data_IF_391555863039
#
_entry.id   IF_391555863039
#
_cell.length_a   1.000
_cell.length_b   1.000
_cell.length_c   1.000
_cell.angle_alpha   90.00
_cell.angle_beta   90.00
_cell.angle_gamma   90.00
#
_symmetry.space_group_name_H-M   'P 1'
#
loop_
_entity.id
_entity.type
_entity.pdbx_description
1 polymer ?
#
# COMPACT_ATOMS: atom_id res chain seq x y z
N UNK A 1 -0.47 8.90 1.86
CA UNK A 1 0.25 8.26 2.60
C UNK A 1 1.22 7.59 2.21
N UNK A 2 2.61 7.95 3.03
CA UNK A 2 4.12 8.04 2.48
C UNK A 2 3.66 6.43 3.52
N UNK A 3 4.24 5.41 2.21
CA UNK A 3 5.02 4.14 3.14
C UNK A 3 6.45 4.46 2.88
N UNK A 4 6.83 5.20 3.94
CA UNK A 4 8.20 5.86 4.19
C UNK A 4 9.13 4.25 4.40
N UNK A 5 9.04 3.34 3.68
CA UNK A 5 10.09 2.61 3.65
C UNK A 5 11.42 2.85 4.08
N UNK A 6 11.63 3.64 5.18
CA UNK A 6 13.16 4.21 5.61
C UNK A 6 13.61 3.50 6.90
N UNK A 7 14.30 3.02 7.05
CA UNK A 7 15.33 2.14 7.66
C UNK A 7 14.63 2.31 9.23
N UNK A 8 14.59 0.69 9.27
CA UNK A 8 14.18 0.38 10.76
C UNK A 8 12.70 -0.78 10.74
N UNK A 9 12.21 -1.32 9.42
CA UNK A 9 11.19 -1.99 9.66
C UNK A 9 11.13 -3.36 9.58
N UNK A 10 12.37 -4.43 9.58
CA UNK A 10 12.70 -5.51 9.19
C UNK A 10 12.25 -6.59 10.35
N UNK A 11 12.10 -5.94 11.84
CA UNK A 11 11.68 -6.53 12.49
C UNK A 11 9.82 -6.75 12.21
N UNK A 12 9.71 -5.65 12.62
CA UNK A 12 8.09 -5.01 12.77
C UNK A 12 7.51 -5.59 11.78
N UNK A 13 8.30 -6.03 10.21
CA UNK A 13 7.87 -6.69 9.13
C UNK A 13 7.72 -8.31 9.25
N UNK A 14 8.60 -8.59 9.91
CA UNK A 14 9.11 -10.27 10.47
C UNK A 14 7.45 -10.58 11.35
N UNK A 15 7.28 -9.28 12.75
CA UNK A 15 6.86 -9.96 13.26
C UNK A 15 5.37 -9.97 12.85
N UNK A 16 4.97 -8.87 12.19
CA UNK A 16 3.13 -8.58 11.54
C UNK A 16 3.00 -10.10 10.82
N UNK A 17 4.23 -10.45 10.08
CA UNK A 17 4.06 -11.60 9.22
C UNK A 17 3.95 -12.94 10.25
N UNK A 18 4.39 -13.20 10.98
CA UNK A 18 4.36 -14.14 12.05
C UNK A 18 2.90 -14.61 12.88
N UNK A 19 2.30 -13.10 13.14
CA UNK A 19 1.14 -13.04 13.77
C UNK A 19 0.21 -12.89 13.01
N UNK A 20 -0.02 -12.81 11.70
CA UNK A 20 -0.73 -13.42 10.48
C UNK A 20 -0.94 -14.29 9.69
N UNK A 21 -0.02 -15.49 10.66
CA UNK A 21 0.24 -16.75 10.30
C UNK A 21 0.83 -17.23 8.97
N UNK A 22 2.11 -16.18 8.42
CA UNK A 22 2.71 -16.61 7.58
C UNK A 22 3.88 -17.31 7.53
N UNK A 23 3.98 -18.50 6.93
CA UNK A 23 4.92 -18.91 5.69
C UNK A 23 5.10 -18.28 4.83
N UNK A 24 5.95 -17.09 4.99
CA UNK A 24 6.64 -16.36 3.48
C UNK A 24 7.41 -17.56 2.93
N UNK A 25 6.59 -18.47 2.27
CA UNK A 25 7.21 -19.40 0.85
C UNK A 25 7.41 -17.86 0.19
N UNK A 26 8.66 -18.06 -0.18
CA UNK A 26 8.94 -17.18 -1.25
C UNK A 26 7.86 -17.89 -2.62
N UNK A 27 6.48 -18.09 -2.77
CA UNK A 27 6.41 -18.91 -3.83
C UNK A 27 6.29 -17.94 -4.94
N UNK A 28 6.85 -18.55 -5.83
CA UNK A 28 6.91 -18.18 -7.61
C UNK A 28 7.35 -16.85 -7.76
N UNK A 29 7.96 -17.20 -8.99
CA UNK A 29 8.95 -16.15 -9.75
C UNK A 29 8.11 -14.67 -10.30
N UNK A 30 7.69 -14.02 -9.79
CA UNK A 30 6.68 -12.90 -10.12
C UNK A 30 7.70 -11.53 -9.41
N UNK A 31 8.39 -11.09 -10.78
CA UNK A 31 8.95 -9.90 -11.11
C UNK A 31 8.59 -8.65 -9.80
N UNK A 32 8.39 -8.30 -8.84
CA UNK A 32 8.19 -7.26 -8.04
C UNK A 32 8.85 -5.98 -8.36
N UNK A 33 8.13 -4.69 -8.12
CA UNK A 33 9.03 -3.80 -8.31
C UNK A 33 8.70 -3.43 -9.59
N UNK A 34 8.63 -4.01 -10.89
CA UNK A 34 8.94 -3.87 -12.22
C UNK A 34 7.76 -2.99 -12.46
N UNK A 35 7.63 -2.36 -12.74
CA UNK A 35 5.94 -1.70 -13.23
C UNK A 35 6.00 -1.46 -15.09
N UNK A 36 4.49 -2.56 -15.36
CA UNK A 36 4.47 -2.47 -17.17
C UNK A 36 4.44 -1.42 -18.01
N UNK A 37 3.59 -0.21 -17.02
CA UNK A 37 3.71 1.08 -17.54
C UNK A 37 4.51 1.76 -16.72
N UNK A 38 5.55 2.39 -17.46
CA UNK A 38 6.60 3.00 -16.67
C UNK A 38 5.79 4.59 -15.91
N UNK A 39 6.31 5.29 -14.59
CA UNK A 39 5.77 6.18 -14.60
C UNK A 39 6.45 7.74 -14.79
N UNK A 40 5.49 8.65 -15.47
CA UNK A 40 6.52 9.90 -15.89
C UNK A 40 7.23 10.40 -14.70
N UNK A 41 8.71 11.04 -14.49
CA UNK A 41 9.00 11.15 -13.51
C UNK A 41 9.74 12.53 -13.72
N UNK A 42 9.23 13.51 -13.08
CA UNK A 42 10.22 15.18 -13.26
C UNK A 42 10.85 14.95 -12.48
N UNK A 43 12.27 15.48 -12.03
CA UNK A 43 12.95 15.65 -11.10
C UNK A 43 12.43 16.66 -10.10
N UNK A 44 11.27 17.73 -10.47
CA UNK A 44 10.62 18.76 -9.53
C UNK A 44 9.49 17.82 -9.12
N UNK A 45 8.85 16.88 -9.66
CA UNK A 45 8.05 15.92 -8.44
C UNK A 45 7.58 16.18 -7.32
N UNK A 46 6.16 16.77 -6.61
CA UNK A 46 5.93 16.52 -5.36
C UNK A 46 4.44 16.25 -5.26
N UNK A 47 4.65 15.56 -3.91
CA UNK A 47 2.91 15.58 -4.04
C UNK A 47 2.20 16.86 -3.50
N UNK A 48 2.49 17.74 -2.74
CA UNK A 48 2.32 18.98 -2.91
C UNK A 48 2.26 19.62 -3.75
N UNK A 49 1.54 20.03 -4.75
CA UNK A 49 2.13 20.65 -6.16
C UNK A 49 2.13 19.46 -7.08
N UNK A 50 1.57 18.43 -6.86
CA UNK A 50 2.15 17.19 -7.95
C UNK A 50 1.02 17.22 -9.35
N UNK A 51 1.54 16.19 -10.25
CA UNK A 51 0.84 16.27 -10.95
C UNK A 51 0.52 14.22 -11.03
N UNK A 52 -0.82 14.34 -11.62
CA UNK A 52 -1.80 13.00 -11.59
C UNK A 52 -0.74 12.07 -12.43
N UNK A 53 -0.69 10.80 -11.47
CA UNK A 53 0.51 9.91 -12.51
C UNK A 53 -0.11 9.46 -13.12
N UNK A 54 0.57 8.66 -14.52
CA UNK A 54 0.39 7.93 -15.31
C UNK A 54 -0.97 6.69 -14.94
N UNK A 55 -2.00 6.41 -15.35
CA UNK A 55 -2.71 5.20 -15.14
C UNK A 55 -2.35 4.35 -15.34
N UNK A 56 -2.07 3.51 -14.01
CA UNK A 56 -1.39 2.60 -13.99
C UNK A 56 0.13 2.48 -13.85
N UNK A 57 0.86 3.17 -13.86
CA UNK A 57 2.36 3.54 -13.69
C UNK A 57 2.71 2.76 -12.29
N UNK A 58 1.74 2.84 -11.30
CA UNK A 58 1.96 2.74 -9.92
C UNK A 58 1.19 1.52 -9.62
N UNK A 59 1.23 0.33 -10.40
CA UNK A 59 0.62 -1.25 -9.76
C UNK A 59 0.33 -1.43 -8.60
N UNK A 60 1.49 -1.28 -7.40
CA UNK A 60 1.05 -2.01 -6.09
C UNK A 60 0.41 -0.71 -5.60
N UNK A 61 -0.17 0.05 -5.81
CA UNK A 61 -0.95 1.53 -5.36
C UNK A 61 -1.91 0.62 -4.77
N UNK A 62 -2.20 0.22 -3.42
CA UNK A 62 -3.79 0.17 -3.13
C UNK A 62 -4.56 1.30 -2.57
N UNK A 63 -6.08 1.07 -2.93
CA UNK A 63 -6.51 2.21 -2.26
C UNK A 63 -7.66 1.10 -1.40
N UNK A 64 -7.31 1.66 -0.10
CA UNK A 64 -8.20 0.92 1.22
C UNK A 64 -9.86 1.75 1.48
N UNK A 65 -10.57 0.69 1.61
CA UNK A 65 -12.24 1.45 1.47
C UNK A 65 -13.14 0.87 2.61
N UNK A 66 -14.20 0.96 2.76
CA UNK A 66 -15.14 1.04 3.42
C UNK A 66 -15.92 -0.03 2.57
N UNK A 67 -16.68 -1.04 3.22
CA UNK A 67 -17.62 -1.98 2.31
C UNK A 67 -18.98 -1.04 1.47
N UNK A 68 -18.64 -0.01 1.86
CA UNK A 68 -19.43 1.28 1.29
C UNK A 68 -19.02 1.97 0.30
N UNK A 69 -18.01 1.79 0.55
CA UNK A 69 -17.18 2.04 -1.10
C UNK A 69 -16.34 3.64 -0.92
N UNK A 70 -16.14 4.11 0.27
CA UNK A 70 -15.75 4.80 0.84
C UNK A 70 -14.40 4.80 1.29
N UNK A 71 -13.45 5.70 0.19
CA UNK A 71 -12.16 5.70 0.19
C UNK A 71 -11.68 6.49 1.76
N UNK A 72 -10.65 5.68 2.52
CA UNK A 72 -10.12 6.19 3.39
C UNK A 72 -8.57 6.20 4.07
N UNK A 73 -7.97 5.39 3.19
CA UNK A 73 -6.55 5.40 3.27
C UNK A 73 -5.66 4.99 2.35
N UNK A 74 -4.73 4.35 1.72
CA UNK A 74 -3.78 3.76 0.90
C UNK A 74 -3.02 2.62 0.93
N UNK A 75 -2.37 1.61 0.38
CA UNK A 75 -1.91 0.67 0.78
C UNK A 75 -0.96 0.35 -0.62
N UNK A 76 0.40 -0.88 -0.35
CA UNK A 76 0.67 -1.27 -0.98
C UNK A 76 0.68 -2.73 -1.19
N UNK A 77 0.61 -3.34 -2.57
CA UNK A 77 0.45 -4.78 -3.11
C UNK A 77 1.81 -5.44 -2.35
N UNK A 78 2.43 -5.98 -1.43
CA UNK A 78 3.68 -6.59 -1.38
C UNK A 78 3.70 -7.94 -1.95
N UNK A 79 2.79 -8.54 -2.50
CA UNK A 79 2.67 -10.24 -3.12
C UNK A 79 1.05 -10.38 -3.78
N UNK A 80 0.36 -11.78 -4.11
CA UNK A 80 -0.80 -11.73 -4.53
C UNK A 80 -1.62 -12.28 -3.40
N UNK A 81 -1.24 -11.61 -2.41
CA UNK A 81 -2.12 -11.71 -0.86
C UNK A 81 -2.32 -10.54 -0.19
N UNK A 82 -1.09 -9.85 0.10
CA UNK A 82 -1.19 -9.21 1.10
C UNK A 82 -0.91 -7.58 0.88
N UNK A 83 -1.67 -6.83 1.44
CA UNK A 83 -1.50 -5.04 1.24
C UNK A 83 -0.93 -4.82 2.48
N UNK A 84 0.46 -4.20 2.34
CA UNK A 84 0.69 -2.96 3.43
C UNK A 84 0.41 -1.72 3.53
N UNK A 85 0.21 -1.44 4.90
CA UNK A 85 -0.77 -0.08 5.14
C UNK A 85 -0.03 0.38 6.70
N UNK A 86 -0.79 1.00 6.95
CA UNK A 86 -0.82 2.06 8.48
C UNK A 86 -1.29 1.26 8.88
N UNK A 87 -0.99 0.97 10.31
CA UNK A 87 -1.72 0.42 11.73
C UNK A 87 -3.32 1.53 11.79
N UNK A 88 -2.64 2.68 12.31
CA UNK A 88 -3.83 3.71 12.49
C UNK A 88 -5.15 3.62 11.64
N UNK A 89 -4.43 3.11 10.34
CA UNK A 89 -5.77 2.80 9.25
C UNK A 89 -6.54 1.73 9.68
N UNK A 90 -6.60 0.81 10.34
CA UNK A 90 -7.01 -0.28 10.23
C UNK A 90 -7.10 -1.40 11.94
N UNK A 91 -5.97 -0.59 13.08
CA UNK A 91 -6.14 -1.05 14.27
C UNK A 91 -8.33 -1.15 15.04
N UNK A 92 -8.62 -0.27 14.50
CA UNK A 92 -9.86 -0.57 15.03
C UNK A 92 -11.04 -0.99 14.12
N UNK A 93 -10.75 -1.29 13.09
CA UNK A 93 -11.61 -2.02 12.07
C UNK A 93 -11.92 -2.91 11.80
N UNK A 94 -12.98 -4.15 11.88
CA UNK A 94 -12.79 -5.96 11.37
C UNK A 94 -12.55 -5.59 9.78
N UNK A 95 -12.24 -7.03 8.74
CA UNK A 95 -12.41 -7.01 8.14
C UNK A 95 -13.53 -7.52 7.43
N UNK A 96 -14.93 -7.49 7.86
CA UNK A 96 -15.79 -7.21 6.93
C UNK A 96 -16.46 -5.87 6.79
N UNK A 97 -15.77 -5.00 7.27
CA UNK A 97 -16.23 -3.71 6.87
C UNK A 97 -14.74 -3.20 5.59
N UNK A 98 -13.95 -3.72 5.50
CA UNK A 98 -12.63 -3.00 5.01
C UNK A 98 -12.84 -4.16 3.71
N UNK A 99 -12.38 -2.83 2.34
CA UNK A 99 -12.20 -3.48 0.95
C UNK A 99 -11.39 -3.03 0.35
N UNK A 100 -10.12 -3.40 -0.68
CA UNK A 100 -9.32 -3.23 -0.92
C UNK A 100 -9.10 -3.21 -2.49
N UNK A 101 -9.03 -2.11 -2.97
CA UNK A 101 -8.91 -1.86 -4.70
C UNK A 101 -7.93 -1.61 -5.14
N UNK A 102 -7.80 -2.50 -5.89
CA UNK A 102 -6.04 -3.00 -6.76
C UNK A 102 -6.45 -2.14 -8.12
N UNK A 103 -5.68 -1.32 -8.86
CA UNK A 103 -5.80 -1.31 -10.14
C UNK A 103 -6.57 0.00 -10.55
N UNK A 104 -7.03 0.81 -9.75
CA UNK A 104 -7.54 2.17 -9.59
C UNK A 104 -6.82 3.31 -9.76
N UNK A 105 -7.59 4.05 -10.48
CA UNK A 105 -6.52 5.57 -10.52
C UNK A 105 -7.46 6.31 -10.10
N UNK A 106 -8.95 6.43 -10.73
CA UNK A 106 -9.33 7.55 -9.87
C UNK A 106 -10.26 7.34 -8.83
N UNK A 107 -9.95 7.78 -7.66
CA UNK A 107 -10.36 7.50 -6.61
C UNK A 107 -12.00 7.34 -6.23
N UNK A 108 -12.80 8.30 -7.03
CA UNK A 108 -14.59 7.48 -6.92
C UNK A 108 -15.00 7.43 -8.25
N UNK A 109 -14.29 7.18 -8.95
CA UNK A 109 -14.94 6.64 -10.44
C UNK A 109 -14.38 4.59 -10.59
N UNK A 110 -15.36 3.96 -10.86
CA UNK A 110 -14.88 2.95 -11.31
C UNK A 110 -14.18 2.64 -12.71
N UNK A 111 -12.75 2.55 -12.93
CA UNK A 111 -11.52 2.14 -13.72
C UNK A 111 -12.20 0.35 -13.84
N UNK A 112 -11.74 0.46 -15.69
CA UNK A 112 -11.97 -0.79 -16.31
C UNK A 112 -10.88 -1.77 -15.59
N UNK A 113 -10.17 -1.63 -15.55
CA UNK A 113 -8.93 -2.01 -14.53
C UNK A 113 -8.91 -2.10 -13.17
N UNK A 114 -9.81 -1.71 -12.41
CA UNK A 114 -9.89 -1.88 -11.13
C UNK A 114 -10.83 -3.21 -10.56
N UNK A 115 -10.02 -3.69 -9.67
CA UNK A 115 -10.86 -4.71 -8.88
C UNK A 115 -10.71 -4.96 -7.43
N UNK A 116 -11.81 -4.87 -6.76
CA UNK A 116 -12.27 -5.02 -5.62
C UNK A 116 -12.49 -6.22 -4.96
N UNK A 117 -11.26 -6.60 -4.21
CA UNK A 117 -10.99 -7.48 -2.94
C UNK A 117 -11.20 -7.18 -1.80
N UNK A 118 -12.48 -8.25 -1.44
CA UNK A 118 -12.57 -8.58 0.18
C UNK A 118 -11.73 -9.04 0.97
N UNK A 119 -11.53 -8.67 2.44
CA UNK A 119 -10.40 -8.80 3.31
C UNK A 119 -10.70 -10.10 4.10
N UNK A 120 -9.90 -10.97 4.38
CA UNK A 120 -9.58 -11.89 5.30
C UNK A 120 -9.13 -11.52 6.79
N UNK A 121 -8.28 -10.80 6.41
CA UNK A 121 -7.85 -10.72 8.44
C UNK A 121 -7.25 -9.33 8.01
N UNK A 122 -7.04 -8.40 9.29
CA UNK A 122 -6.47 -7.21 9.59
C UNK A 122 -5.73 -7.50 10.61
N UNK A 123 -4.02 -7.51 10.51
CA UNK A 123 -3.20 -7.21 11.18
C UNK A 123 -2.38 -6.50 11.66
N UNK A 124 -2.95 -5.35 12.72
CA UNK A 124 -2.05 -4.46 12.80
C UNK A 124 -1.21 -4.48 13.85
N UNK A 125 0.39 -3.87 14.26
CA UNK A 125 1.17 -4.13 14.47
C UNK A 125 1.18 -3.99 15.86
N UNK A 126 1.19 -5.24 17.07
CA UNK A 126 0.91 -4.87 18.23
C UNK A 126 1.62 -4.25 19.33
N UNK A 127 2.70 -3.79 18.61
CA UNK A 127 2.97 -2.52 19.53
C UNK A 127 2.40 -1.26 19.17
N UNK A 128 1.36 -1.20 17.98
CA UNK A 128 0.60 0.09 18.16
C UNK A 128 0.16 0.82 18.93
N UNK A 129 0.30 2.02 19.40
CA UNK A 129 -0.89 2.55 20.79
C UNK A 129 -0.88 3.95 20.18
N UNK A 130 -2.97 4.00 19.70
CA UNK A 130 -3.27 5.27 18.87
C UNK A 130 -2.37 6.63 19.73
N UNK A 131 -2.69 6.75 21.10
CA UNK A 131 -1.86 8.08 21.91
C UNK A 131 -0.51 8.12 21.80
N UNK A 132 -0.11 7.42 21.57
CA UNK A 132 1.93 6.98 21.32
C UNK A 132 1.97 7.79 20.01
N UNK A 133 2.93 8.92 20.09
CA UNK A 133 4.05 9.63 18.94
C UNK A 133 4.98 8.25 18.43
N UNK A 134 5.38 7.68 19.00
CA UNK A 134 6.40 6.74 18.41
C UNK A 134 5.92 5.36 18.85
N UNK A 135 4.83 5.28 18.10
CA UNK A 135 4.13 3.28 18.15
C UNK A 135 4.69 3.28 16.81
N UNK A 136 4.76 1.51 16.20
CA UNK A 136 4.90 1.14 15.28
C UNK A 136 3.91 1.43 14.28
N UNK A 137 3.02 2.20 13.73
CA UNK A 137 2.45 2.50 12.56
C UNK A 137 2.58 1.75 11.22
N UNK A 138 2.53 0.43 11.81
CA UNK A 138 2.62 -0.83 10.49
C UNK A 138 1.44 -1.87 10.66
N UNK A 139 0.76 -1.91 9.20
CA UNK A 139 -0.27 -3.40 9.16
C UNK A 139 -0.26 -4.14 8.08
N UNK A 140 -0.68 -5.48 8.05
CA UNK A 140 -0.79 -6.01 6.86
C UNK A 140 -2.60 -6.23 6.66
N UNK A 141 -2.85 -6.38 5.66
CA UNK A 141 -4.09 -6.80 5.27
C UNK A 141 -4.12 -8.12 4.36
N UNK A 142 -4.34 -9.07 4.67
CA UNK A 142 -4.37 -10.58 3.86
C UNK A 142 -5.77 -10.37 3.35
N UNK A 143 -5.89 -10.10 1.94
CA UNK A 143 -6.93 -10.73 0.89
C UNK A 143 -7.88 -12.18 1.31
N UNK A 144 -8.78 -12.23 0.96
CA UNK A 144 -9.50 -13.75 0.74
C UNK A 144 -8.73 -14.13 0.06
N UNK A 145 -9.19 -13.80 -1.52
CA UNK A 145 -8.38 -14.27 -2.64
C UNK A 145 -7.60 -13.63 -3.33
N UNK A 146 -6.48 -14.93 -3.77
CA UNK A 146 -4.86 -14.37 -4.47
C UNK A 146 -5.15 -13.54 -5.30
N UNK A 147 -4.44 -12.77 -5.77
CA UNK A 147 -4.84 -11.31 -6.60
C UNK A 147 -3.72 -11.99 -7.93
N UNK A 148 -4.87 -11.63 -9.24
CA UNK A 148 -4.26 -11.97 -10.48
C UNK A 148 -3.50 -10.96 -11.01
N UNK A 149 -2.04 -10.87 -11.48
CA UNK A 149 -1.12 -9.38 -11.80
C UNK A 149 -1.59 -9.19 -13.44
N UNK A 150 -1.92 -8.30 -13.56
CA UNK A 150 -2.30 -7.19 -14.49
C UNK A 150 -0.95 -5.91 -15.12
N UNK A 151 -1.24 -5.83 -16.40
CA UNK A 151 -0.31 -4.89 -16.70
C UNK A 151 -0.52 -3.52 -15.77
N UNK A 152 -1.27 -3.36 -14.84
CA UNK A 152 -2.25 -2.38 -13.66
C UNK A 152 -1.94 -2.34 -12.26
N UNK A 153 -1.67 -4.21 -12.05
CA UNK A 153 -1.69 -4.62 -10.98
C UNK A 153 -0.64 -5.83 -10.41
N UNK A 154 0.62 -5.31 -9.55
CA UNK A 154 1.59 -6.36 -9.71
C UNK A 154 2.63 -5.43 -8.13
N UNK A 155 3.24 -6.46 -7.36
CA UNK A 155 3.55 -5.91 -6.44
C UNK A 155 5.04 -5.13 -6.36
N UNK A 156 4.64 -4.52 -5.48
CA UNK A 156 6.05 -4.12 -4.69
C UNK A 156 6.91 -5.30 -4.17
N UNK A 157 8.91 -4.59 -4.33
CA UNK A 157 9.38 -4.97 -3.73
C UNK A 157 9.20 -4.85 -2.28
N UNK A 158 9.72 -5.58 -0.87
CA UNK A 158 10.43 -5.25 0.15
C UNK A 158 11.95 -5.21 0.45
N UNK A 159 12.29 -3.52 1.00
CA UNK A 159 13.04 -3.99 1.08
C UNK A 159 14.17 -4.95 1.99
N UNK A 160 15.50 -5.51 1.85
CA UNK A 160 15.72 -6.01 2.66
C UNK A 160 16.20 -5.83 4.32
N UNK A 161 16.06 -6.66 5.23
CA UNK A 161 16.50 -6.53 6.19
C UNK A 161 17.52 -5.55 7.05
N UNK A 162 17.20 -4.41 7.40
CA UNK A 162 18.31 -3.48 7.65
C UNK A 162 19.03 -2.66 6.62
N UNK A 163 18.75 -2.90 5.03
CA UNK A 163 18.94 -2.11 4.22
C UNK A 163 18.76 -0.60 4.53
N UNK A 164 19.85 -0.19 4.51
CA UNK A 164 20.48 1.60 4.57
C UNK A 164 20.34 2.33 3.14
N UNK A 165 19.36 3.16 3.24
CA UNK A 165 19.63 4.12 1.90
C UNK A 165 20.20 4.68 1.46
N UNK A 166 21.12 5.01 0.81
CA UNK A 166 21.76 6.20 0.28
C UNK A 166 21.26 7.72 1.14
N UNK A 167 21.94 8.06 1.55
CA UNK A 167 21.65 9.82 1.61
C UNK A 167 21.52 11.16 0.79
N UNK A 168 20.25 11.48 0.36
CA UNK A 168 20.17 11.99 -0.93
C UNK A 168 19.74 11.08 -2.13
N UNK A 169 19.13 9.92 -1.96
CA UNK A 169 18.16 8.61 -2.44
C UNK A 169 16.73 9.42 -3.01
N UNK A 170 16.00 9.34 -4.35
CA UNK A 170 15.08 9.83 -4.62
C UNK A 170 14.05 9.00 -4.27
N UNK A 171 12.58 9.33 -3.57
CA UNK A 171 11.46 8.38 -2.87
C UNK A 171 10.68 9.20 -3.84
N UNK A 172 9.50 8.13 -4.41
CA UNK A 172 8.24 8.48 -4.57
C UNK A 172 7.11 8.19 -3.49
N UNK A 173 5.38 8.93 -3.34
CA UNK A 173 5.08 8.84 -2.63
C UNK A 173 3.79 8.77 -3.58
N UNK A 174 3.01 7.72 -3.59
CA UNK A 174 1.90 7.95 -4.24
C UNK A 174 0.53 7.88 -3.51
N UNK A 175 -0.80 8.07 -4.38
CA UNK A 175 -2.57 8.11 -3.47
C UNK A 175 -3.10 9.38 -3.62
N UNK A 176 -4.46 9.26 -3.38
CA UNK A 176 -5.45 10.26 -3.78
C UNK A 176 -5.56 10.90 -2.26
N UNK A 177 -4.22 11.47 -1.58
CA UNK A 177 -4.91 12.64 -0.88
C UNK A 177 -4.70 13.87 -0.87
N UNK A 178 -5.08 14.46 0.24
CA UNK A 178 -4.58 16.37 -0.04
C UNK A 178 -3.65 16.55 -1.24
N UNK A 179 -3.58 17.13 -1.79
CA UNK A 179 -2.79 17.88 -2.57
C UNK A 179 -2.50 19.72 -2.36
N UNK A 180 -3.87 20.11 -1.65
CA UNK A 180 -3.95 21.39 -0.64
C UNK A 180 -5.09 21.45 0.51
N UNK A 181 -5.07 22.20 1.12
CA UNK A 181 -5.99 22.16 2.04
C UNK A 181 -7.65 21.83 1.78
N UNK A 182 -8.06 20.67 1.80
CA UNK A 182 -9.30 20.40 1.15
C UNK A 182 -9.55 19.94 -0.30
N UNK A 183 -8.34 20.13 -1.11
CA UNK A 183 -8.59 19.61 -2.15
C UNK A 183 -7.82 18.19 -2.69
N UNK A 184 -8.88 17.25 -3.07
CA UNK A 184 -8.31 15.75 -3.78
C UNK A 184 -8.31 15.49 -5.30
N UNK A 185 -7.08 14.79 -5.15
CA UNK A 185 -6.94 14.39 -6.91
C UNK A 185 -8.25 13.67 -7.07
N UNK A 186 -8.65 14.07 -7.63
CA UNK A 186 -10.21 13.00 -8.15
C UNK A 186 -9.97 11.89 -9.20
#
# INVERSE_FOLDING_TARGET
MVISLVVGMGRDLALLLTLCSLALAQGNNAKCGAPSIPPMLDPEDRIYGGYSAVPGSWPWQAGVYTHRYQHFCGGALINDRYILTAAHCVWSRTSTIVRVHLGAYARRALDNTEVIYKVEEVCAHPNYKPSKRNSSDIAIIKLRDPVTFTRTISPVCLPRHKEELPLGSKYYVTGWGSTTRGKFIE
#
